data_IF_796714968487
#
_entry.id   IF_796714968487
#
_cell.length_a   1.000
_cell.length_b   1.000
_cell.length_c   1.000
_cell.angle_alpha   90.00
_cell.angle_beta   90.00
_cell.angle_gamma   90.00
#
_symmetry.space_group_name_H-M   'P 1'
#
loop_
_entity.id
_entity.type
_entity.pdbx_description
1 polymer ?
#
# COMPACT_ATOMS: atom_id res chain seq x y z
N UNK A 1 53.23 51.79 -30.57
CA UNK A 1 51.26 52.13 -29.58
C UNK A 1 50.41 50.97 -31.10
N UNK A 2 49.53 49.81 -30.34
CA UNK A 2 49.33 49.42 -28.82
C UNK A 2 48.72 48.34 -29.00
N UNK A 3 49.20 46.92 -27.93
CA UNK A 3 48.82 45.57 -28.18
C UNK A 3 47.26 45.78 -27.76
N UNK A 4 46.70 44.74 -28.10
CA UNK A 4 45.21 44.62 -27.67
C UNK A 4 45.46 42.73 -27.40
N UNK A 5 45.89 42.50 -26.17
CA UNK A 5 45.73 41.13 -25.38
C UNK A 5 43.72 41.21 -25.49
N UNK A 6 42.46 40.09 -25.41
CA UNK A 6 41.98 40.06 -24.80
C UNK A 6 41.72 38.38 -24.87
N UNK A 7 42.20 37.90 -24.04
CA UNK A 7 41.52 36.79 -22.79
C UNK A 7 40.05 35.66 -22.93
N UNK A 8 40.78 34.60 -23.75
CA UNK A 8 39.64 33.38 -23.63
C UNK A 8 39.44 33.02 -22.36
N UNK A 9 38.30 33.07 -22.40
CA UNK A 9 37.31 32.91 -21.22
C UNK A 9 37.16 31.52 -21.28
N UNK A 10 37.94 30.85 -20.03
CA UNK A 10 37.55 29.13 -19.86
C UNK A 10 36.61 28.85 -19.43
N UNK A 11 35.35 28.53 -20.02
CA UNK A 11 34.43 27.51 -19.85
C UNK A 11 34.67 26.26 -18.88
N UNK A 12 34.36 27.10 -17.51
CA UNK A 12 34.74 25.28 -16.65
C UNK A 12 33.37 24.39 -16.76
N UNK A 13 32.85 23.57 -17.16
CA UNK A 13 31.69 22.60 -17.34
C UNK A 13 31.74 21.66 -16.21
N UNK A 14 30.74 22.24 -15.06
CA UNK A 14 31.05 20.92 -13.88
C UNK A 14 29.56 20.24 -14.29
N UNK A 15 30.62 18.90 -14.43
CA UNK A 15 30.00 17.77 -14.91
C UNK A 15 29.23 16.87 -13.43
N UNK A 16 28.13 17.41 -13.03
CA UNK A 16 27.32 17.37 -12.09
C UNK A 16 27.00 15.82 -12.79
N UNK A 17 27.42 14.73 -12.49
CA UNK A 17 26.74 13.64 -12.40
C UNK A 17 26.05 13.22 -11.56
N UNK A 18 24.70 13.00 -11.55
CA UNK A 18 23.35 12.54 -11.14
C UNK A 18 23.41 11.25 -10.90
N UNK A 19 24.66 11.16 -9.72
CA UNK A 19 24.18 9.90 -9.04
C UNK A 19 22.50 9.26 -8.57
N UNK A 20 21.64 8.75 -10.12
CA UNK A 20 20.50 8.13 -9.03
C UNK A 20 20.37 7.49 -8.51
N UNK A 21 20.89 7.71 -7.02
CA UNK A 21 20.72 6.80 -6.11
C UNK A 21 19.30 5.80 -6.50
N UNK A 22 19.76 4.71 -6.44
CA UNK A 22 18.24 3.62 -6.63
C UNK A 22 17.96 3.27 -5.09
N UNK A 23 16.89 3.07 -4.83
CA UNK A 23 16.19 3.32 -3.20
C UNK A 23 16.29 1.77 -3.48
N UNK A 24 17.24 1.27 -1.86
CA UNK A 24 16.66 -0.23 -2.19
C UNK A 24 15.27 -0.70 -2.09
N UNK A 25 15.24 -1.77 -2.85
CA UNK A 25 13.67 -2.42 -3.76
C UNK A 25 12.98 -1.90 -1.75
N UNK A 26 13.36 -2.74 -1.11
CA UNK A 26 13.15 -3.20 0.60
C UNK A 26 12.39 -1.97 0.77
N UNK A 27 13.22 -0.60 0.82
CA UNK A 27 12.58 0.89 1.38
C UNK A 27 11.54 1.78 0.63
N UNK A 28 11.08 0.99 -1.23
CA UNK A 28 9.97 1.46 -1.45
C UNK A 28 9.20 0.68 -1.46
N UNK A 29 9.06 -0.42 -1.33
CA UNK A 29 8.03 -1.30 -1.11
C UNK A 29 7.30 -1.34 0.27
N UNK A 30 8.28 -1.36 1.46
CA UNK A 30 7.85 -0.69 2.74
C UNK A 30 7.47 0.71 3.05
N UNK A 31 7.23 1.61 1.76
CA UNK A 31 6.83 2.68 1.87
C UNK A 31 5.58 2.71 1.02
N UNK A 32 5.18 2.00 0.47
CA UNK A 32 3.96 1.83 0.10
C UNK A 32 2.73 1.59 1.11
N UNK A 33 3.23 0.33 1.49
CA UNK A 33 2.38 0.06 2.50
C UNK A 33 2.80 0.69 3.86
N UNK A 34 3.91 1.41 4.58
CA UNK A 34 3.81 2.67 5.12
C UNK A 34 2.50 3.97 4.80
N UNK A 35 2.76 3.91 3.38
CA UNK A 35 1.85 5.17 2.77
C UNK A 35 -0.02 4.68 2.96
N UNK A 36 0.21 3.37 2.75
CA UNK A 36 -1.43 3.04 2.80
C UNK A 36 -1.95 2.90 4.16
N UNK A 37 -1.21 2.36 5.31
CA UNK A 37 -1.31 2.66 7.06
C UNK A 37 -1.20 4.06 6.86
N UNK A 38 -0.80 5.18 6.49
CA UNK A 38 -1.17 6.13 7.36
C UNK A 38 -1.89 7.15 6.22
N UNK A 39 -2.73 6.49 5.50
CA UNK A 39 -4.04 7.35 5.07
C UNK A 39 -4.97 6.45 5.13
N UNK A 40 -4.84 5.48 5.74
CA UNK A 40 -6.11 4.46 6.19
C UNK A 40 -6.47 4.79 7.87
N UNK A 41 -5.31 5.41 8.71
CA UNK A 41 -4.90 5.40 9.65
C UNK A 41 -6.41 5.49 11.15
N UNK A 42 -7.04 7.10 10.22
CA UNK A 42 -8.18 6.75 10.90
C UNK A 42 -9.41 5.59 11.22
N UNK A 43 -9.26 4.79 10.53
CA UNK A 43 -9.93 3.11 10.39
C UNK A 43 -9.96 2.98 12.25
N UNK A 44 -8.84 2.95 12.86
CA UNK A 44 -7.78 2.85 14.12
C UNK A 44 -7.81 3.65 14.98
N UNK A 45 -8.08 5.18 15.16
CA UNK A 45 -7.64 6.36 15.84
C UNK A 45 -9.01 6.95 15.89
N UNK A 46 -10.02 6.86 15.22
CA UNK A 46 -11.24 7.51 15.09
C UNK A 46 -12.07 6.66 15.38
N UNK A 47 -13.04 6.49 16.22
CA UNK A 47 -14.43 5.99 17.09
C UNK A 47 -15.41 6.25 16.19
N UNK A 48 -15.28 7.04 15.51
CA UNK A 48 -16.69 7.36 14.69
C UNK A 48 -15.95 8.29 13.32
N UNK A 49 -15.63 7.64 12.16
CA UNK A 49 -14.74 8.57 11.10
C UNK A 49 -16.12 8.51 10.10
N UNK A 50 -15.80 10.07 9.63
CA UNK A 50 -16.95 10.85 8.73
C UNK A 50 -16.40 10.15 7.00
N UNK A 51 -15.76 9.16 7.06
CA UNK A 51 -14.89 9.22 5.93
C UNK A 51 -14.93 7.33 5.86
N UNK A 52 -15.31 7.09 4.39
CA UNK A 52 -15.15 5.51 3.88
C UNK A 52 -13.90 4.89 4.66
N UNK A 53 -13.86 3.96 4.73
CA UNK A 53 -12.64 2.87 5.34
C UNK A 53 -12.43 2.46 3.82
N UNK A 54 -10.87 1.70 4.06
CA UNK A 54 -10.25 1.35 2.82
C UNK A 54 -11.13 0.40 1.72
N UNK A 55 -11.99 -0.20 2.48
CA UNK A 55 -12.89 -1.13 1.37
C UNK A 55 -13.77 -0.28 0.28
N UNK A 56 -14.26 0.61 0.58
CA UNK A 56 -15.01 2.21 0.05
C UNK A 56 -14.37 2.84 -0.43
N UNK A 57 -13.13 3.08 -0.35
CA UNK A 57 -12.74 3.91 -0.97
C UNK A 57 -12.76 4.38 -2.10
N UNK A 58 -12.60 5.39 -2.93
CA UNK A 58 -12.69 5.47 -4.21
C UNK A 58 -11.20 5.52 -5.20
N UNK A 59 -11.75 4.48 -6.18
CA UNK A 59 -10.83 3.83 -6.95
C UNK A 59 -9.68 4.38 -7.22
N UNK A 60 -9.52 6.28 -7.25
CA UNK A 60 -8.72 7.07 -7.60
C UNK A 60 -7.54 7.03 -6.29
N UNK A 61 -8.16 6.99 -5.03
CA UNK A 61 -7.27 6.92 -4.05
C UNK A 61 -6.81 5.53 -3.83
N UNK A 62 -7.18 4.15 -3.79
CA UNK A 62 -6.80 2.81 -4.21
C UNK A 62 -5.57 2.47 -5.16
N UNK A 63 -5.65 3.37 -6.22
CA UNK A 63 -4.58 3.17 -7.58
C UNK A 63 -3.31 3.97 -6.81
N UNK A 64 -3.26 4.17 -6.02
CA UNK A 64 -2.16 4.77 -5.36
C UNK A 64 -1.49 4.08 -5.08
N UNK A 65 -2.36 3.18 -3.92
CA UNK A 65 -1.00 1.96 -3.21
C UNK A 65 -1.45 0.40 -3.76
N UNK A 66 -2.69 0.55 -4.47
CA UNK A 66 -3.08 -1.61 -4.74
C UNK A 66 -3.03 -1.49 -6.07
N UNK A 67 -3.19 -3.26 -6.61
CA UNK A 67 -2.41 -3.09 -8.28
C UNK A 67 -4.06 -3.06 -9.24
N UNK A 68 -4.16 -2.95 -10.22
CA UNK A 68 -5.36 -2.83 -10.77
C UNK A 68 -6.10 -3.69 -10.60
N UNK A 69 -6.03 -5.20 -10.80
CA UNK A 69 -6.78 -6.44 -10.49
C UNK A 69 -7.17 -6.66 -9.35
N UNK A 70 -6.38 -5.73 -7.79
CA UNK A 70 -7.05 -6.11 -6.69
C UNK A 70 -8.09 -4.86 -6.60
N UNK A 71 -7.84 -3.65 -7.08
CA UNK A 71 -8.76 -2.94 -7.71
C UNK A 71 -10.35 -3.05 -7.71
N UNK A 72 -9.99 -3.95 -9.31
CA UNK A 72 -11.07 -4.17 -9.52
C UNK A 72 -12.14 -5.11 -9.20
N UNK A 73 -11.34 -6.10 -8.19
CA UNK A 73 -12.24 -7.05 -7.28
C UNK A 73 -13.02 -6.44 -6.07
N UNK A 74 -12.45 -5.68 -5.38
CA UNK A 74 -12.92 -4.48 -4.46
C UNK A 74 -14.17 -3.40 -4.70
N UNK A 75 -13.97 -3.27 -5.99
CA UNK A 75 -15.11 -2.70 -6.97
C UNK A 75 -16.48 -3.18 -7.16
N UNK A 76 -15.79 -4.61 -7.70
CA UNK A 76 -16.96 -5.61 -7.54
C UNK A 76 -17.42 -6.05 -6.50
N UNK A 77 -17.17 -6.03 -5.48
CA UNK A 77 -17.48 -6.67 -3.99
C UNK A 77 -18.49 -6.00 -3.40
N UNK A 78 -17.97 -4.52 -3.44
CA UNK A 78 -18.99 -3.49 -3.23
C UNK A 78 -20.33 -3.25 -4.21
N UNK A 79 -19.90 -3.60 -5.18
CA UNK A 79 -20.87 -3.07 -6.41
C UNK A 79 -22.01 -4.33 -6.05
N UNK A 80 -21.46 -5.79 -5.81
CA UNK A 80 -22.70 -6.87 -4.89
C UNK A 80 -23.12 -6.69 -4.16
N UNK A 81 -22.63 -5.66 -2.90
CA UNK A 81 -23.07 -5.52 -1.72
C UNK A 81 -24.31 -4.27 -1.71
N UNK A 82 -23.62 -3.75 -2.78
CA UNK A 82 -25.28 -2.60 -3.61
C UNK A 82 -26.24 -3.02 -3.83
N UNK A 83 -26.01 -4.43 -4.55
CA UNK A 83 -27.17 -4.73 -5.53
C UNK A 83 -27.59 -6.16 -4.49
N UNK A 84 -27.45 -6.78 -3.72
CA UNK A 84 -28.16 -7.57 -2.87
C UNK A 84 -28.16 -7.07 -1.14
N UNK A 85 -27.81 -5.68 -1.12
CA UNK A 85 -28.15 -5.46 0.43
C UNK A 85 -27.65 -6.14 1.54
N UNK A 86 -26.56 -7.03 1.48
CA UNK A 86 -25.90 -7.95 2.53
C UNK A 86 -24.11 -7.57 2.11
N UNK A 87 -23.90 -8.39 3.23
CA UNK A 87 -22.27 -8.93 2.77
C UNK A 87 -22.00 -9.53 1.74
N UNK A 88 -21.19 -9.34 0.79
CA UNK A 88 -20.81 -10.06 -0.13
C UNK A 88 -19.77 -10.97 0.01
N UNK A 89 -18.61 -10.57 -0.31
CA UNK A 89 -17.25 -11.94 0.19
C UNK A 89 -16.25 -11.05 1.23
N UNK A 90 -15.89 -9.66 1.38
CA UNK A 90 -15.78 -8.79 2.66
C UNK A 90 -16.37 -8.52 3.19
N UNK A 91 -15.86 -9.24 4.94
CA UNK A 91 -16.97 -8.73 5.75
C UNK A 91 -16.50 -8.45 6.91
N UNK A 92 -14.67 -8.06 7.01
CA UNK A 92 -14.18 -7.33 7.69
C UNK A 92 -13.33 -6.18 7.32
N UNK A 93 -12.36 -5.57 7.98
CA UNK A 93 -11.35 -4.43 7.76
C UNK A 93 -10.22 -4.73 7.27
N UNK A 94 -9.79 -5.00 5.38
CA UNK A 94 -8.90 -5.56 5.03
C UNK A 94 -7.51 -5.22 5.78
N UNK A 95 -7.28 -3.76 5.93
CA UNK A 95 -5.74 -3.51 6.85
C UNK A 95 -5.54 -4.05 8.60
N UNK A 96 -6.60 -3.79 9.00
CA UNK A 96 -6.48 -4.64 10.16
C UNK A 96 -6.89 -5.93 10.47
N UNK A 97 -7.21 -6.99 9.40
CA UNK A 97 -7.86 -8.60 9.87
C UNK A 97 -8.71 -8.16 10.87
N UNK A 98 -9.56 -7.88 11.08
CA UNK A 98 -10.41 -7.11 12.23
C UNK A 98 -12.13 -6.06 12.04
N UNK A 99 -12.86 -6.61 12.86
CA UNK A 99 -13.96 -6.04 12.38
C UNK A 99 -14.09 -4.83 13.10
N UNK A 100 -13.43 -4.36 14.11
CA UNK A 100 -13.03 -3.38 14.56
C UNK A 100 -11.31 -2.89 14.60
N UNK A 101 -11.10 -1.90 14.14
CA UNK A 101 -9.58 -1.48 14.54
C UNK A 101 -9.08 -0.25 15.51
N UNK A 102 -10.29 0.13 16.43
CA UNK A 102 -10.05 1.05 17.33
C UNK A 102 -8.98 0.99 17.97
N UNK A 103 -7.85 1.84 18.81
CA UNK A 103 -6.43 1.68 18.95
C UNK A 103 -5.68 0.62 18.82
N UNK A 104 -5.92 -0.22 17.44
CA UNK A 104 -4.80 -1.10 16.94
C UNK A 104 -3.73 -0.30 16.68
N UNK A 105 -2.60 -0.72 16.13
CA UNK A 105 -1.28 -0.19 16.36
C UNK A 105 -0.76 -1.51 15.16
N UNK A 106 0.55 -0.92 14.32
CA UNK A 106 1.28 -1.40 13.01
C UNK A 106 3.05 -1.25 13.26
N UNK A 107 3.09 -2.39 13.11
CA UNK A 107 4.79 -1.87 12.60
C UNK A 107 4.95 -2.97 11.47
N UNK A 108 5.73 -2.28 10.67
CA UNK A 108 6.17 -2.64 9.46
C UNK A 108 7.16 -3.54 8.90
N UNK A 109 7.82 -4.49 8.80
CA UNK A 109 9.03 -4.81 8.32
C UNK A 109 9.00 -5.03 7.03
N UNK A 110 10.21 -5.54 6.54
CA UNK A 110 10.52 -5.91 5.19
C UNK A 110 11.25 -7.34 5.34
N UNK A 111 10.58 -8.23 4.52
CA UNK A 111 10.60 -9.88 5.05
C UNK A 111 11.91 -10.16 3.38
N UNK A 112 13.21 -10.29 3.52
CA UNK A 112 13.99 -10.94 2.69
C UNK A 112 13.89 -12.05 2.13
N UNK A 113 13.70 -12.67 2.66
CA UNK A 113 13.30 -14.17 2.43
C UNK A 113 12.16 -14.48 1.30
N UNK A 114 10.36 -13.94 1.71
CA UNK A 114 9.01 -14.18 1.20
C UNK A 114 9.14 -12.79 0.23
N UNK A 115 10.07 -11.91 0.07
CA UNK A 115 10.10 -10.75 -0.50
C UNK A 115 8.65 -10.20 -0.48
N UNK A 116 8.66 -10.10 1.15
CA UNK A 116 6.78 -9.18 1.12
C UNK A 116 7.64 -8.25 2.29
N UNK A 117 6.45 -7.49 2.39
CA UNK A 117 6.46 -6.46 3.55
C UNK A 117 5.31 -7.14 4.95
N UNK A 118 5.57 -7.48 6.14
CA UNK A 118 4.99 -8.02 6.86
C UNK A 118 4.74 -6.43 7.74
N UNK A 119 2.87 -6.72 7.97
CA UNK A 119 2.64 -5.74 9.13
C UNK A 119 2.55 -6.43 10.06
N UNK A 120 2.63 -6.76 11.27
CA UNK A 120 2.30 -6.84 12.80
C UNK A 120 1.28 -6.04 12.96
N UNK A 121 0.26 -6.32 13.61
CA UNK A 121 -1.32 -5.58 14.19
C UNK A 121 -0.96 -5.79 15.54
N UNK A 122 -1.28 -5.13 16.67
CA UNK A 122 -1.24 -5.54 17.97
C UNK A 122 -2.56 -4.40 18.21
N UNK A 123 -3.55 -5.25 18.80
CA UNK A 123 -4.79 -4.68 19.60
C UNK A 123 -4.85 -4.69 20.94
N UNK A 124 -5.24 -3.14 22.01
CA UNK A 124 -5.16 -3.61 23.17
C UNK A 124 -5.69 -5.07 24.11
N UNK A 125 -4.66 -5.58 24.76
CA UNK A 125 -4.99 -6.94 25.42
C UNK A 125 -4.98 -8.05 24.49
N UNK A 126 -4.90 -7.83 23.17
CA UNK A 126 -4.74 -8.93 21.99
C UNK A 126 -3.63 -9.73 22.04
N UNK A 127 -3.65 -11.19 21.27
CA UNK A 127 -1.98 -11.32 20.68
C UNK A 127 -2.00 -10.62 19.28
N UNK A 128 -0.86 -10.52 18.67
CA UNK A 128 -0.31 -10.10 17.84
C UNK A 128 -1.00 -10.89 16.38
N UNK A 129 -1.52 -10.04 15.33
CA UNK A 129 -1.51 -10.42 13.86
C UNK A 129 -0.80 -10.36 13.03
N UNK A 130 -0.19 -10.98 11.94
CA UNK A 130 0.70 -10.86 11.13
C UNK A 130 -0.65 -10.79 9.64
N UNK A 131 0.12 -9.69 9.01
CA UNK A 131 -0.63 -9.61 7.67
C UNK A 131 0.77 -9.47 6.52
N UNK A 132 0.51 -9.91 5.68
CA UNK A 132 1.97 -9.87 4.51
C UNK A 132 1.17 -9.40 3.14
N UNK A 133 1.74 -8.52 2.84
CA UNK A 133 1.87 -7.88 1.49
C UNK A 133 2.44 -8.51 0.53
N UNK A 134 1.82 -8.70 -0.27
CA UNK A 134 2.63 -9.20 -1.89
C UNK A 134 2.52 -7.93 -2.59
N UNK A 135 4.14 -7.39 -3.28
CA UNK A 135 4.08 -6.55 -3.90
C UNK A 135 4.43 -6.86 -5.35
N UNK A 136 4.16 -5.91 -6.40
CA UNK A 136 4.10 -5.97 -7.82
C UNK A 136 4.29 -4.80 -8.42
N UNK A 137 4.98 -4.88 -9.49
CA UNK A 137 5.59 -3.75 -10.02
C UNK A 137 3.96 -3.48 -11.14
N UNK A 138 3.33 -2.19 -11.12
CA UNK A 138 2.55 -1.90 -12.64
C UNK A 138 3.18 -0.58 -13.10
N UNK A 139 3.37 -0.65 -14.44
CA UNK A 139 3.68 0.73 -15.12
C UNK A 139 5.27 1.44 -14.49
N UNK A 140 6.01 0.61 -13.66
CA UNK A 140 7.22 1.07 -12.80
C UNK A 140 7.32 1.25 -11.49
N UNK A 141 6.07 1.43 -11.25
CA UNK A 141 5.62 1.67 -9.79
C UNK A 141 5.33 0.42 -8.53
N UNK A 142 5.73 0.36 -7.56
CA UNK A 142 5.31 -0.69 -6.88
C UNK A 142 3.87 -0.51 -5.83
N UNK A 143 3.32 -1.76 -6.49
CA UNK A 143 1.30 -1.63 -5.82
C UNK A 143 1.61 -3.30 -4.98
N UNK A 144 0.30 -3.08 -4.01
CA UNK A 144 0.12 -4.26 -3.18
C UNK A 144 -0.86 -4.42 -4.02
N UNK A 145 -0.72 -6.29 -4.67
CA UNK A 145 -1.25 -6.66 -5.32
C UNK A 145 -2.18 -7.96 -4.59
N UNK A 146 -2.04 -8.33 -3.35
CA UNK A 146 -2.66 -9.02 -2.11
C UNK A 146 -2.01 -9.01 -0.67
N UNK A 147 -3.10 -9.07 -0.32
CA UNK A 147 -2.99 -9.36 1.38
C UNK A 147 -3.39 -10.30 1.87
N UNK A 148 -2.41 -11.22 2.93
CA UNK A 148 -2.50 -12.61 3.25
C UNK A 148 -2.55 -12.13 5.02
N UNK A 149 -3.67 -12.86 5.39
CA UNK A 149 -3.97 -12.98 6.63
C UNK A 149 -3.16 -13.94 7.61
N UNK A 150 -2.17 -14.84 7.38
CA UNK A 150 -1.57 -15.76 7.84
C UNK A 150 -2.09 -17.08 6.77
N UNK A 151 -1.86 -18.21 7.41
CA UNK A 151 -1.69 -19.50 6.65
C UNK A 151 -3.06 -20.15 6.30
N UNK A 152 -4.13 -20.04 7.45
CA UNK A 152 -5.20 -20.81 7.50
C UNK A 152 -6.59 -19.75 7.32
N UNK A 153 -6.20 -18.78 6.61
CA UNK A 153 -7.28 -17.85 6.14
C UNK A 153 -6.77 -17.52 4.61
N UNK A 154 -8.03 -17.34 3.76
CA UNK A 154 -8.08 -16.96 2.18
C UNK A 154 -6.86 -15.38 2.15
N UNK A 155 -6.20 -15.44 1.19
CA UNK A 155 -5.71 -14.15 1.32
C UNK A 155 -6.61 -12.74 0.46
N UNK A 156 -6.72 -11.62 0.42
CA UNK A 156 -7.82 -10.47 0.03
C UNK A 156 -8.50 -10.77 -1.07
N UNK A 157 -7.06 -11.04 -2.01
CA UNK A 157 -7.52 -11.77 -3.48
C UNK A 157 -8.13 -13.02 -3.57
N UNK A 158 -7.77 -13.90 -2.76
CA UNK A 158 -8.35 -15.21 -3.12
C UNK A 158 -10.07 -15.04 -2.55
N UNK A 159 -9.88 -14.32 -1.40
CA UNK A 159 -11.59 -14.16 -0.90
C UNK A 159 -12.61 -13.62 -1.99
N UNK A 160 -12.03 -12.14 -3.14
CA UNK A 160 -12.45 -11.95 -3.24
C UNK A 160 -12.59 -12.07 -4.87
N UNK A 161 -11.90 -13.17 -5.03
CA UNK A 161 -12.05 -13.82 -6.48
C UNK A 161 -13.24 -14.90 -7.03
N UNK A 162 -13.55 -16.02 -5.62
CA UNK A 162 -14.12 -16.51 -5.61
C UNK A 162 -15.72 -16.28 -6.50
N UNK A 163 -16.57 -17.11 -7.13
CA UNK A 163 -17.70 -16.85 -7.32
C UNK A 163 -18.73 -16.93 -6.43
N UNK A 164 -19.72 -15.72 -6.62
CA UNK A 164 -20.52 -15.25 -5.51
C UNK A 164 -21.65 -16.20 -6.04
N UNK A 165 -22.22 -16.92 -4.94
CA UNK A 165 -23.44 -18.47 -5.04
C UNK A 165 -24.88 -17.72 -5.18
#
# INVERSE_FOLDING_TARGET
MKRRLLTTALCLTCLYGSTTARADPATEQLAVVRALYRHFAYEAVLDSPSTDGFSLAPVQVLRRFLSPALIELLVRDRSCAAQRHEICRLDFMPLWAAQDASGMTVSLRWDNSSKRVTATLRSPGGSPVLINYRMAQHQGYWRVADIGYGTDRPSLLQLLARQVD
#
